data_IF_776852288722
#
_entry.id   IF_776852288722
#
_cell.length_a   1.000
_cell.length_b   1.000
_cell.length_c   1.000
_cell.angle_alpha   90.00
_cell.angle_beta   90.00
_cell.angle_gamma   90.00
#
_symmetry.space_group_name_H-M   'P 1'
#
loop_
_entity.id
_entity.type
_entity.pdbx_description
1 polymer ?
#
# COMPACT_ATOMS: atom_id res chain seq x y z
N UNK A 1 1.86 11.53 -1.82
CA UNK A 1 1.96 10.05 -2.34
C UNK A 1 1.65 9.26 -0.72
N UNK A 2 0.37 9.23 -0.75
CA UNK A 2 0.03 8.06 0.55
C UNK A 2 -1.42 7.42 0.02
N UNK A 3 -1.78 6.08 0.81
CA UNK A 3 -2.76 5.61 0.23
C UNK A 3 -4.18 5.83 -0.33
N UNK A 4 -4.83 6.84 0.39
CA UNK A 4 -5.08 7.91 0.51
C UNK A 4 -5.76 8.59 -0.74
N UNK A 5 -4.40 8.55 -1.39
CA UNK A 5 -4.62 9.61 -2.96
C UNK A 5 -4.69 8.50 -3.80
N UNK A 6 -4.74 7.12 -3.85
CA UNK A 6 -5.08 5.76 -4.61
C UNK A 6 -3.79 5.35 -5.53
N UNK A 7 -3.07 6.44 -5.88
CA UNK A 7 -1.90 6.29 -6.79
C UNK A 7 -0.82 5.21 -6.13
N UNK A 8 -0.92 4.43 -5.02
CA UNK A 8 -0.07 3.64 -4.68
C UNK A 8 -0.87 2.19 -4.73
N UNK A 9 -2.14 2.21 -4.42
CA UNK A 9 -2.43 1.60 -4.11
C UNK A 9 -2.58 -0.35 -5.43
N UNK A 10 -2.34 0.00 -6.55
CA UNK A 10 -2.44 -0.70 -7.47
C UNK A 10 -0.73 -1.39 -7.79
N UNK A 11 -0.04 -0.42 -7.51
CA UNK A 11 1.39 -0.65 -7.53
C UNK A 11 2.00 -1.01 -6.59
N UNK A 12 1.48 -0.72 -5.63
CA UNK A 12 2.01 -2.12 -3.95
C UNK A 12 1.06 -3.55 -4.25
N UNK A 13 -0.07 -3.42 -4.95
CA UNK A 13 -0.55 -5.16 -5.09
C UNK A 13 0.44 -5.91 -6.35
N UNK A 14 0.89 -5.21 -7.31
CA UNK A 14 1.92 -5.52 -8.59
C UNK A 14 2.89 -5.95 -7.81
N UNK A 15 3.79 -4.98 -7.21
CA UNK A 15 4.87 -5.24 -6.49
C UNK A 15 5.29 -6.09 -5.46
N UNK A 16 4.22 -6.45 -4.94
CA UNK A 16 4.26 -7.41 -3.67
C UNK A 16 3.64 -8.88 -4.35
N UNK A 17 3.47 -9.22 -5.12
CA UNK A 17 2.54 -10.30 -6.06
C UNK A 17 4.14 -10.85 -7.04
N UNK A 18 4.80 -9.78 -7.49
CA UNK A 18 6.59 -9.86 -7.94
C UNK A 18 7.38 -10.26 -6.99
N UNK A 19 7.02 -9.84 -6.46
CA UNK A 19 8.00 -10.32 -5.25
C UNK A 19 8.10 -11.26 -4.39
N UNK A 20 6.80 -12.08 -4.39
CA UNK A 20 6.72 -13.21 -3.43
C UNK A 20 7.01 -13.95 -4.52
N UNK A 21 6.82 -13.78 -6.07
CA UNK A 21 8.27 -14.93 -6.67
C UNK A 21 8.59 -14.28 -7.56
N UNK A 22 9.67 -13.61 -6.99
CA UNK A 22 11.23 -13.77 -6.96
C UNK A 22 12.21 -14.44 -8.13
N UNK A 23 11.71 -15.52 -7.58
CA UNK A 23 12.57 -17.28 -7.34
C UNK A 23 11.88 -17.51 -9.48
N UNK A 24 11.03 -17.00 -9.36
CA UNK A 24 10.20 -17.41 -10.97
C UNK A 24 10.37 -16.46 -11.82
N UNK A 25 10.68 -14.68 -10.97
CA UNK A 25 10.72 -13.97 -12.15
C UNK A 25 12.37 -13.22 -12.30
N UNK A 26 12.88 -13.54 -11.72
CA UNK A 26 14.32 -12.76 -11.51
C UNK A 26 15.34 -14.08 -11.58
N UNK A 27 15.03 -15.12 -11.21
CA UNK A 27 16.33 -16.13 -11.11
C UNK A 27 16.52 -16.49 -12.86
N UNK A 28 17.64 -16.86 -12.86
CA UNK A 28 17.99 -17.24 -14.68
C UNK A 28 19.17 -17.92 -14.72
N UNK A 29 19.06 -19.12 -15.58
CA UNK A 29 20.61 -19.74 -15.32
C UNK A 29 21.33 -19.45 -16.34
N UNK A 30 21.26 -17.97 -17.04
CA UNK A 30 22.25 -17.19 -17.72
C UNK A 30 22.84 -15.80 -16.71
N UNK A 31 22.00 -16.07 -15.52
CA UNK A 31 22.66 -14.72 -14.46
C UNK A 31 21.86 -13.85 -14.80
N UNK A 32 21.82 -12.88 -13.62
CA UNK A 32 20.96 -11.64 -13.72
C UNK A 32 21.97 -10.64 -14.36
N UNK A 33 21.18 -9.92 -15.21
CA UNK A 33 21.48 -8.38 -16.06
C UNK A 33 21.63 -7.36 -14.91
N UNK A 34 22.61 -6.97 -15.40
CA UNK A 34 22.38 -5.22 -14.43
C UNK A 34 21.11 -4.46 -14.10
N UNK A 35 20.55 -4.52 -15.52
CA UNK A 35 18.98 -4.04 -15.03
C UNK A 35 17.75 -4.65 -14.58
N UNK A 36 18.16 -6.13 -14.50
CA UNK A 36 17.14 -6.90 -13.86
C UNK A 36 17.86 -7.10 -11.74
N UNK A 37 18.89 -6.53 -11.96
CA UNK A 37 19.59 -6.40 -10.48
C UNK A 37 18.72 -5.11 -10.33
N UNK A 38 19.10 -3.96 -10.87
CA UNK A 38 18.47 -2.66 -10.14
C UNK A 38 16.63 -2.78 -10.00
N UNK A 39 15.80 -3.76 -10.83
CA UNK A 39 14.32 -3.38 -11.02
C UNK A 39 14.61 -4.91 -9.85
N UNK A 40 14.87 -5.50 -9.46
CA UNK A 40 14.92 -6.28 -8.25
C UNK A 40 14.90 -5.22 -6.98
N UNK A 41 15.85 -4.41 -6.91
CA UNK A 41 16.01 -3.99 -5.89
C UNK A 41 14.98 -2.59 -5.74
N UNK A 42 14.80 -2.17 -6.74
CA UNK A 42 13.57 -1.48 -7.19
C UNK A 42 12.04 -2.12 -6.51
N UNK A 43 11.60 -3.10 -6.66
CA UNK A 43 10.69 -4.23 -6.55
C UNK A 43 10.84 -4.64 -4.62
N UNK A 44 11.71 -4.86 -4.36
CA UNK A 44 12.59 -4.85 -2.92
C UNK A 44 11.69 -3.61 -1.91
N UNK A 45 12.61 -2.52 -2.92
CA UNK A 45 12.10 -0.92 -1.63
C UNK A 45 10.56 -0.73 -1.51
N UNK A 46 10.17 -0.98 -2.88
CA UNK A 46 8.49 -0.91 -2.59
C UNK A 46 7.66 -1.71 -1.84
N UNK A 47 8.64 -2.74 -1.74
CA UNK A 47 7.65 -3.99 -0.53
C UNK A 47 8.54 -3.67 1.16
N UNK A 48 9.18 -2.37 1.00
CA UNK A 48 10.01 -2.22 2.29
C UNK A 48 10.93 -2.99 2.26
N UNK A 49 11.77 -3.69 1.91
CA UNK A 49 12.85 -4.70 2.08
C UNK A 49 14.04 -3.88 1.36
N UNK A 50 15.28 -4.01 2.49
CA UNK A 50 16.38 -3.53 2.25
C UNK A 50 17.10 -3.70 0.74
N UNK A 51 16.35 -4.82 0.19
CA UNK A 51 16.77 -4.88 -1.73
C UNK A 51 18.64 -5.46 -1.42
N UNK A 52 18.88 -5.45 -0.79
CA UNK A 52 20.20 -6.18 -0.41
C UNK A 52 20.46 -7.28 0.15
N UNK A 53 21.01 -8.58 -0.21
CA UNK A 53 21.22 -9.41 0.57
C UNK A 53 21.91 -9.05 2.30
N UNK A 54 21.48 -9.09 3.37
CA UNK A 54 22.24 -8.37 4.70
C UNK A 54 22.23 -9.55 5.38
N UNK A 55 23.58 -10.48 5.49
CA UNK A 55 24.15 -10.91 6.94
C UNK A 55 24.58 -9.62 7.67
N UNK A 56 23.38 -10.13 9.04
CA UNK A 56 24.16 -8.79 10.12
C UNK A 56 25.18 -9.19 10.55
N UNK A 57 25.02 -10.36 11.13
CA UNK A 57 26.69 -11.27 11.71
C UNK A 57 27.05 -12.35 11.43
N UNK A 58 28.33 -13.15 11.23
CA UNK A 58 28.28 -14.73 10.97
C UNK A 58 27.77 -15.37 11.38
N UNK A 59 27.25 -16.36 10.59
CA UNK A 59 26.11 -17.66 11.11
C UNK A 59 25.03 -17.54 11.57
N UNK A 60 24.67 -15.90 11.28
CA UNK A 60 22.69 -15.96 10.59
C UNK A 60 22.30 -16.88 9.61
N UNK A 61 21.33 -18.19 10.53
CA UNK A 61 21.02 -18.78 9.53
C UNK A 61 19.26 -18.45 9.42
N UNK A 62 19.23 -18.70 8.83
CA UNK A 62 17.66 -18.68 7.94
C UNK A 62 16.60 -18.32 8.65
N UNK A 63 16.68 -19.06 9.94
CA UNK A 63 15.70 -18.39 10.96
C UNK A 63 15.68 -17.51 11.50
N UNK A 64 16.46 -17.25 11.70
CA UNK A 64 16.94 -15.45 12.23
C UNK A 64 16.93 -14.52 11.02
N UNK A 65 16.86 -14.78 10.39
CA UNK A 65 16.56 -13.76 9.12
C UNK A 65 15.16 -13.57 9.26
N UNK A 66 14.32 -14.84 8.62
CA UNK A 66 12.85 -14.35 8.67
C UNK A 66 12.46 -13.70 10.18
N UNK A 67 13.01 -14.19 11.08
CA UNK A 67 12.33 -13.89 12.47
C UNK A 67 12.36 -11.81 12.68
N UNK A 68 14.00 -11.26 12.16
CA UNK A 68 14.55 -10.00 12.13
C UNK A 68 13.13 -9.66 10.81
N UNK A 69 12.89 -10.33 9.67
CA UNK A 69 11.88 -9.68 8.49
C UNK A 69 10.21 -9.98 9.45
N UNK A 70 10.17 -10.27 10.54
CA UNK A 70 8.59 -10.32 11.37
C UNK A 70 8.89 -9.21 12.10
N UNK A 71 10.22 -8.72 12.76
CA UNK A 71 10.62 -7.38 13.56
C UNK A 71 11.06 -5.98 12.93
N UNK A 72 11.28 -5.97 11.72
CA UNK A 72 11.50 -4.97 10.93
C UNK A 72 10.37 -4.26 10.63
N UNK A 73 9.17 -4.53 10.57
CA UNK A 73 7.75 -3.91 10.18
C UNK A 73 7.58 -3.06 11.76
N UNK A 74 7.79 -3.85 12.68
CA UNK A 74 7.76 -3.26 14.39
C UNK A 74 8.62 -2.37 14.85
N UNK A 75 9.33 -2.13 13.63
CA UNK A 75 10.89 -0.76 14.23
C UNK A 75 10.35 0.24 13.57
N UNK A 76 9.79 0.17 11.97
CA UNK A 76 8.89 1.17 11.43
C UNK A 76 8.05 1.43 12.23
N UNK A 77 7.16 0.63 12.03
CA UNK A 77 5.28 1.40 13.64
C UNK A 77 6.45 2.48 14.63
N UNK A 78 6.92 1.73 15.45
CA UNK A 78 7.59 2.06 16.33
C UNK A 78 8.24 3.58 15.86
N UNK A 79 9.17 3.72 15.43
CA UNK A 79 9.68 4.99 14.54
C UNK A 79 8.67 6.58 13.87
N UNK A 80 7.46 5.58 13.16
CA UNK A 80 6.34 6.02 13.05
C UNK A 80 5.74 7.08 14.38
N UNK A 81 5.76 5.69 15.42
CA UNK A 81 4.74 6.26 16.57
C UNK A 81 5.57 7.49 17.42
N UNK A 82 6.94 7.37 17.69
CA UNK A 82 7.72 8.26 17.87
C UNK A 82 7.70 9.48 17.14
N UNK A 83 7.79 9.59 15.94
CA UNK A 83 7.35 11.08 15.05
C UNK A 83 5.85 11.23 15.26
N UNK A 84 5.14 10.69 15.79
CA UNK A 84 3.85 11.19 16.06
C UNK A 84 3.52 12.11 17.42
N UNK A 85 4.39 10.82 18.40
CA UNK A 85 4.80 11.39 19.85
C UNK A 85 5.83 13.38 19.92
N UNK A 86 6.21 12.88 19.00
CA UNK A 86 7.70 13.95 18.79
C UNK A 86 6.72 15.11 18.12
N UNK A 87 6.13 14.96 17.08
CA UNK A 87 5.38 15.83 16.59
C UNK A 87 4.47 16.72 17.70
N UNK A 88 3.77 15.76 18.60
CA UNK A 88 2.77 16.32 19.54
C UNK A 88 3.32 16.93 20.30
N UNK A 89 4.80 17.23 20.83
CA UNK A 89 5.80 17.82 21.63
C UNK A 89 6.38 18.93 21.23
N UNK A 90 6.43 18.80 19.48
CA UNK A 90 7.48 19.92 18.82
C UNK A 90 5.71 20.53 17.87
N UNK A 91 6.18 21.95 18.19
CA UNK A 91 5.50 22.81 17.05
C UNK A 91 6.26 23.31 16.08
N UNK A 92 7.14 22.62 15.50
CA UNK A 92 8.23 23.03 14.27
C UNK A 92 7.68 21.27 13.57
N UNK A 93 7.77 20.38 14.33
CA UNK A 93 7.30 19.19 13.89
C UNK A 93 6.02 19.21 13.31
N UNK A 94 5.13 19.47 14.30
CA UNK A 94 3.76 19.87 14.00
C UNK A 94 3.44 21.04 12.60
N UNK A 95 4.43 21.74 12.49
CA UNK A 95 4.29 22.55 11.57
C UNK A 95 4.37 21.86 9.80
N UNK A 96 5.55 20.85 10.32
CA UNK A 96 6.22 19.63 9.27
C UNK A 96 5.15 18.71 8.61
N UNK A 97 4.57 18.33 9.36
CA UNK A 97 3.78 17.13 9.07
C UNK A 97 2.46 17.09 9.20
N UNK A 98 1.70 17.85 10.05
CA UNK A 98 0.58 17.76 10.95
C UNK A 98 -0.72 17.75 9.90
N UNK A 99 -1.16 18.60 8.97
CA UNK A 99 -1.92 18.42 8.13
C UNK A 99 -2.49 16.75 7.70
N UNK A 100 -1.47 15.90 7.56
CA UNK A 100 -1.75 14.64 6.85
C UNK A 100 -1.23 13.37 7.75
N UNK A 101 -1.11 13.90 8.68
CA UNK A 101 -0.36 12.55 9.57
C UNK A 101 -1.24 11.14 9.79
N UNK A 102 -2.67 11.04 9.80
CA UNK A 102 -3.84 9.97 9.69
C UNK A 102 -3.45 9.59 8.09
N UNK A 103 -3.25 10.22 7.23
CA UNK A 103 -2.62 9.47 5.96
C UNK A 103 -1.64 9.01 6.17
N UNK A 104 -0.30 9.94 6.29
CA UNK A 104 0.60 8.93 6.35
C UNK A 104 0.67 8.09 7.20
N UNK A 105 -0.25 7.65 8.20
CA UNK A 105 -0.19 6.37 9.18
C UNK A 105 -0.73 5.11 8.68
N UNK A 106 -2.15 5.80 8.10
CA UNK A 106 -2.77 4.32 6.93
C UNK A 106 -1.69 3.84 6.04
N UNK A 107 -0.83 4.84 5.08
CA UNK A 107 0.05 4.26 4.30
C UNK A 107 0.75 3.50 4.85
N UNK A 108 1.58 3.91 6.14
CA UNK A 108 2.70 3.10 6.99
C UNK A 108 1.82 1.41 7.51
N UNK A 109 0.91 1.80 8.06
CA UNK A 109 0.20 0.92 8.42
C UNK A 109 -0.37 -0.43 7.30
N UNK A 110 -0.62 0.27 6.43
CA UNK A 110 -0.94 -1.15 4.79
C UNK A 110 0.58 -1.32 4.06
N UNK A 111 1.80 -0.93 4.24
CA UNK A 111 2.98 -1.47 4.14
C UNK A 111 3.16 -2.38 5.09
N UNK A 112 3.03 -2.22 6.63
CA UNK A 112 3.66 -2.58 7.58
C UNK A 112 2.48 -4.12 7.67
N UNK A 113 1.25 -4.22 7.17
CA UNK A 113 0.31 -5.65 6.82
C UNK A 113 0.89 -6.14 5.02
N UNK A 114 1.39 -5.48 4.88
CA UNK A 114 1.62 -6.04 3.44
C UNK A 114 2.96 -6.70 3.64
N UNK A 115 3.99 -6.79 4.30
CA UNK A 115 5.21 -6.83 5.09
C UNK A 115 5.06 -7.98 5.52
N UNK A 116 4.37 -8.10 6.52
CA UNK A 116 4.12 -8.76 7.55
C UNK A 116 3.51 -10.24 6.86
N UNK A 117 2.10 -10.02 6.18
CA UNK A 117 1.15 -10.74 5.38
C UNK A 117 2.45 -11.79 4.79
N UNK A 118 3.35 -10.84 3.97
CA UNK A 118 4.23 -12.13 3.43
C UNK A 118 5.52 -12.68 3.80
N UNK A 119 5.67 -12.45 5.28
CA UNK A 119 6.72 -13.32 6.21
C UNK A 119 5.98 -14.11 6.56
N UNK A 120 4.51 -14.22 7.04
CA UNK A 120 3.77 -15.09 7.56
C UNK A 120 3.60 -15.84 6.44
N UNK A 121 3.50 -16.15 5.27
CA UNK A 121 3.51 -16.92 3.86
C UNK A 121 4.67 -17.35 3.58
N UNK A 122 6.07 -16.80 4.23
CA UNK A 122 7.27 -17.21 3.67
C UNK A 122 7.51 -18.70 5.14
N UNK A 123 7.06 -18.37 6.18
CA UNK A 123 6.79 -19.24 7.28
C UNK A 123 6.05 -20.25 6.60
N UNK A 124 5.06 -20.15 6.78
CA UNK A 124 3.92 -20.81 6.30
C UNK A 124 4.32 -21.84 4.74
N UNK A 125 5.06 -21.49 3.81
CA UNK A 125 4.87 -22.29 2.81
C UNK A 125 5.76 -23.24 2.76
N UNK A 126 5.49 -24.34 2.82
CA UNK A 126 6.02 -25.98 2.68
C UNK A 126 6.24 -26.54 1.49
N UNK A 127 7.77 -27.39 1.10
CA UNK A 127 8.09 -27.85 -0.04
C UNK A 127 7.93 -29.08 0.71
N UNK A 128 7.69 -29.95 -1.09
CA UNK A 128 7.80 -31.57 -0.79
C UNK A 128 8.93 -31.74 -1.60
N UNK A 129 10.12 -32.87 -0.87
CA UNK A 129 11.46 -33.21 -2.09
C UNK A 129 10.81 -34.58 -2.02
N UNK A 130 10.96 -35.28 -3.40
CA UNK A 130 10.59 -36.70 -3.57
C UNK A 130 12.49 -37.02 -3.86
N UNK A 131 12.57 -37.22 -3.00
CA UNK A 131 14.00 -37.89 -3.18
C UNK A 131 14.39 -39.22 -3.92
N UNK A 132 13.98 -39.68 -5.50
CA UNK A 132 14.55 -40.99 -5.98
C UNK A 132 15.58 -41.55 -5.79
N UNK A 133 15.76 -42.57 -4.76
CA UNK A 133 16.20 -43.61 -4.69
C UNK A 133 17.52 -43.58 -5.59
N UNK A 134 18.60 -44.21 -5.79
CA UNK A 134 19.61 -44.47 -6.98
C UNK A 134 19.62 -45.80 -6.95
N UNK A 135 18.89 -47.15 -6.53
CA UNK A 135 18.23 -48.12 -6.65
C UNK A 135 16.81 -48.66 -6.55
N UNK A 136 16.17 -48.65 -7.23
CA UNK A 136 14.77 -49.18 -7.78
C UNK A 136 14.06 -49.77 -6.16
N UNK A 137 14.68 -50.35 -5.35
CA UNK A 137 14.39 -50.76 -3.91
C UNK A 137 14.51 -49.87 -3.02
N UNK A 138 14.90 -48.22 -3.18
CA UNK A 138 14.96 -47.67 -2.31
C UNK A 138 14.06 -46.84 -1.89
N UNK A 139 13.62 -46.84 -0.89
CA UNK A 139 11.76 -46.01 -0.42
C UNK A 139 11.94 -45.12 -0.46
N UNK A 140 10.60 -44.15 -1.19
CA UNK A 140 11.23 -43.09 -1.51
C UNK A 140 10.57 -42.53 -0.21
N UNK A 141 11.63 -41.71 -0.14
CA UNK A 141 11.46 -40.69 1.64
C UNK A 141 10.63 -39.61 0.97
N UNK A 142 9.27 -39.31 0.95
CA UNK A 142 8.29 -38.03 0.34
C UNK A 142 8.96 -37.51 2.25
N UNK A 143 9.77 -36.19 2.58
CA UNK A 143 9.48 -35.09 3.54
C UNK A 143 8.98 -34.18 3.38
N UNK A 144 8.20 -33.28 4.05
CA UNK A 144 7.81 -32.11 3.77
C UNK A 144 9.21 -31.37 4.76
N UNK A 145 9.27 -30.23 3.57
CA UNK A 145 10.59 -29.35 4.15
C UNK A 145 9.83 -27.67 4.27
N UNK A 146 10.74 -26.65 4.45
CA UNK A 146 10.66 -25.53 4.69
C UNK A 146 10.80 -25.10 3.48
N UNK A 147 10.11 -24.07 2.67
CA UNK A 147 10.60 -23.83 1.62
C UNK A 147 11.43 -22.38 1.52
N UNK A 148 11.57 -22.20 2.71
CA UNK A 148 12.71 -21.39 2.51
C UNK A 148 14.09 -21.61 3.21
N UNK A 149 14.15 -23.03 3.77
CA UNK A 149 15.41 -23.38 3.53
C UNK A 149 15.22 -25.15 3.53
N UNK A 150 15.41 -25.80 2.79
CA UNK A 150 15.07 -26.93 2.39
C UNK A 150 15.79 -28.12 3.52
N UNK A 151 17.19 -27.56 4.05
CA UNK A 151 17.77 -28.38 5.02
C UNK A 151 16.91 -28.53 6.40
N UNK A 152 15.44 -27.51 6.84
CA UNK A 152 15.10 -27.58 7.90
C UNK A 152 13.32 -28.57 7.71
N UNK A 153 13.22 -29.83 8.41
CA UNK A 153 12.36 -30.35 8.29
C UNK A 153 11.08 -29.82 8.97
N UNK A 154 10.08 -29.75 8.03
CA UNK A 154 8.75 -28.59 8.50
C UNK A 154 7.88 -29.13 9.80
N UNK A 155 8.04 -27.75 10.52
CA UNK A 155 7.06 -28.38 12.16
C UNK A 155 7.87 -29.53 12.91
N UNK A 156 9.03 -29.54 12.00
CA UNK A 156 9.97 -31.02 13.43
C UNK A 156 11.11 -30.46 14.18
N UNK A 157 11.23 -28.83 13.35
CA UNK A 157 12.06 -28.25 14.45
C UNK A 157 11.49 -27.54 15.37
N UNK A 158 12.03 -27.16 16.85
CA UNK A 158 11.23 -26.38 17.82
C UNK A 158 11.29 -24.94 17.65
N UNK A 159 12.34 -24.68 16.51
CA UNK A 159 12.20 -23.45 16.22
C UNK A 159 11.48 -23.09 15.21
N UNK A 160 11.46 -23.37 14.28
CA UNK A 160 10.69 -23.55 13.20
C UNK A 160 8.93 -23.83 13.55
N UNK A 161 8.46 -24.10 14.56
CA UNK A 161 7.33 -24.84 15.22
C UNK A 161 7.00 -23.34 15.90
N UNK A 162 8.03 -22.86 16.65
CA UNK A 162 7.47 -21.04 17.53
C UNK A 162 7.32 -20.21 16.37
N UNK A 163 8.59 -20.20 15.05
CA UNK A 163 8.08 -19.14 14.46
C UNK A 163 6.79 -19.48 13.75
N UNK A 164 6.44 -20.49 13.24
CA UNK A 164 5.13 -21.22 12.66
C UNK A 164 3.76 -20.56 14.13
N UNK A 165 3.93 -20.99 15.08
CA UNK A 165 3.07 -20.14 15.97
C UNK A 165 3.21 -18.65 16.04
N UNK A 166 3.86 -18.29 16.26
CA UNK A 166 3.83 -16.68 16.27
C UNK A 166 3.07 -16.43 14.72
N UNK A 167 3.36 -17.12 13.57
CA UNK A 167 2.78 -16.66 12.41
C UNK A 167 1.25 -16.67 12.32
N UNK A 168 0.58 -18.09 13.02
CA UNK A 168 -0.46 -17.88 12.88
C UNK A 168 -1.20 -16.88 13.92
N UNK A 169 -0.56 -16.73 15.57
CA UNK A 169 -0.71 -15.53 15.61
C UNK A 169 -1.09 -13.86 15.13
N UNK A 170 -0.13 -13.98 14.27
CA UNK A 170 0.07 -12.91 13.60
C UNK A 170 -1.13 -12.64 12.36
N UNK A 171 -1.24 -14.20 11.72
CA UNK A 171 -2.81 -14.32 10.90
C UNK A 171 -3.90 -13.86 11.83
N UNK A 172 -4.10 -14.19 13.14
CA UNK A 172 -4.99 -14.80 13.81
C UNK A 172 -5.63 -12.70 14.09
N UNK A 173 -4.56 -11.95 14.27
CA UNK A 173 -4.28 -10.70 14.64
C UNK A 173 -4.63 -9.70 13.69
N UNK A 174 -4.25 -10.47 12.04
CA UNK A 174 -4.45 -8.91 10.61
C UNK A 174 -5.72 -9.65 10.24
N UNK A 175 -6.09 -10.74 10.25
CA UNK A 175 -7.19 -10.99 10.05
C UNK A 175 -8.44 -10.15 10.06
N UNK A 176 -8.51 -10.17 11.75
CA UNK A 176 -10.12 -8.60 11.90
C UNK A 176 -9.40 -7.56 11.01
N UNK A 177 -8.14 -6.73 11.36
CA UNK A 177 -8.03 -5.68 10.37
C UNK A 177 -8.42 -6.14 8.94
N UNK A 178 -8.14 -7.14 8.53
CA UNK A 178 -8.62 -7.13 6.90
C UNK A 178 -10.13 -7.53 6.81
N UNK A 179 -10.76 -7.53 7.59
CA UNK A 179 -12.35 -8.15 7.71
C UNK A 179 -13.13 -6.77 8.09
N UNK A 180 -12.52 -5.89 8.56
CA UNK A 180 -12.82 -4.63 8.93
C UNK A 180 -12.79 -3.56 7.67
N UNK A 181 -11.70 -3.67 7.07
CA UNK A 181 -11.73 -2.78 5.70
C UNK A 181 -12.65 -3.11 4.68
N UNK A 182 -13.16 -4.99 4.79
CA UNK A 182 -13.89 -5.83 3.86
C UNK A 182 -15.28 -5.21 4.20
N UNK A 183 -15.18 -5.09 5.13
CA UNK A 183 -16.81 -4.65 5.45
C UNK A 183 -16.94 -3.40 6.00
N UNK A 184 -16.16 -2.33 5.76
CA UNK A 184 -16.21 -0.88 6.38
C UNK A 184 -17.67 -0.39 5.82
N UNK A 185 -18.19 -0.79 4.61
CA UNK A 185 -19.87 0.37 4.36
C UNK A 185 -20.69 -0.70 5.72
N UNK A 186 -20.59 -1.81 5.54
CA UNK A 186 -21.97 -2.34 6.80
C UNK A 186 -21.46 -1.77 8.21
N UNK A 187 -20.25 -1.52 8.29
CA UNK A 187 -19.70 -0.80 10.00
C UNK A 187 -20.03 0.69 9.94
N UNK A 188 -19.96 1.30 8.85
CA UNK A 188 -20.16 3.01 8.94
C UNK A 188 -21.90 2.55 9.32
N UNK A 189 -22.94 1.61 8.21
CA UNK A 189 -24.11 1.92 8.52
C UNK A 189 -24.66 1.49 9.82
N UNK A 190 -24.24 0.54 10.64
CA UNK A 190 -24.38 -0.07 12.26
C UNK A 190 -23.84 0.66 13.25
N UNK A 191 -22.97 1.93 12.71
CA UNK A 191 -21.97 2.53 13.96
C UNK A 191 -22.57 3.12 15.21
N UNK A 192 -23.99 2.90 14.92
CA UNK A 192 -24.76 3.82 15.91
C UNK A 192 -25.06 2.76 17.39
N UNK A 193 -24.52 1.45 17.36
CA UNK A 193 -24.85 0.00 18.11
C UNK A 193 -23.79 0.49 18.98
N UNK A 194 -23.70 0.42 20.53
CA UNK A 194 -22.69 0.26 21.65
C UNK A 194 -21.43 -0.30 21.07
N UNK A 195 -21.29 -1.45 20.70
CA UNK A 195 -20.70 -2.16 20.29
C UNK A 195 -19.62 -2.10 18.90
N UNK A 196 -20.12 -1.03 18.35
CA UNK A 196 -19.52 -0.45 16.94
C UNK A 196 -18.90 0.87 17.16
N UNK A 197 -19.46 1.63 18.42
CA UNK A 197 -18.86 3.12 18.43
C UNK A 197 -17.36 3.46 18.63
N UNK A 198 -16.57 2.32 18.48
CA UNK A 198 -14.85 2.20 18.01
C UNK A 198 -14.68 2.42 16.68
N UNK A 199 -15.49 2.65 15.67
CA UNK A 199 -15.70 2.80 14.15
C UNK A 199 -16.13 4.22 14.17
N UNK A 200 -16.75 5.19 15.12
CA UNK A 200 -16.51 6.12 14.79
C UNK A 200 -15.86 6.79 14.99
N UNK A 201 -14.97 6.49 16.24
CA UNK A 201 -13.45 6.81 16.68
C UNK A 201 -12.43 6.81 15.49
N UNK A 202 -12.53 5.93 15.13
CA UNK A 202 -11.46 5.49 13.63
C UNK A 202 -11.81 6.10 12.06
N UNK A 203 -13.21 6.85 11.87
CA UNK A 203 -13.59 7.32 10.57
C UNK A 203 -12.32 8.10 10.32
N UNK A 204 -11.88 9.37 10.65
CA UNK A 204 -10.75 9.43 9.96
C UNK A 204 -9.75 8.59 9.32
N UNK A 205 -9.20 7.39 9.88
CA UNK A 205 -8.35 6.34 9.78
C UNK A 205 -9.20 5.86 8.33
N UNK A 206 -10.39 5.30 8.34
CA UNK A 206 -11.31 4.78 7.34
C UNK A 206 -11.55 5.35 6.08
N UNK A 207 -11.71 6.42 6.29
CA UNK A 207 -11.80 7.94 5.24
C UNK A 207 -10.21 7.84 4.71
N UNK A 208 -8.82 7.98 5.09
CA UNK A 208 -7.89 7.81 4.58
C UNK A 208 -7.66 6.37 3.55
N UNK A 209 -8.59 5.58 3.77
CA UNK A 209 -8.39 4.24 2.69
C UNK A 209 -9.76 4.47 2.01
N UNK A 210 -10.86 4.56 2.57
CA UNK A 210 -11.50 4.48 1.04
C UNK A 210 -11.85 6.00 0.09
N UNK A 211 -10.70 6.82 0.51
CA UNK A 211 -10.58 8.33 0.15
C UNK A 211 -10.60 8.42 -1.42
N UNK A 212 -10.34 7.78 -2.25
CA UNK A 212 -9.97 7.53 -3.25
C UNK A 212 -11.36 7.00 -4.53
N UNK A 213 -11.83 6.42 -3.92
CA UNK A 213 -13.01 5.42 -4.02
C UNK A 213 -14.35 6.09 -3.97
N UNK A 214 -15.12 6.08 -5.05
CA UNK A 214 -16.66 6.57 -4.91
C UNK A 214 -17.44 5.89 -3.78
N UNK A 215 -18.32 6.08 -3.58
CA UNK A 215 -19.07 5.60 -2.07
C UNK A 215 -19.43 4.10 -1.94
N UNK A 216 -20.31 3.95 -3.24
CA UNK A 216 -20.40 1.97 -3.78
C UNK A 216 -19.27 1.69 -3.61
N UNK A 217 -17.59 1.98 -4.04
CA UNK A 217 -16.66 1.04 -3.86
C UNK A 217 -15.74 1.19 -2.77
N UNK A 218 -16.13 1.41 -1.74
CA UNK A 218 -15.58 1.93 -0.18
C UNK A 218 -14.83 0.28 0.66
N UNK A 219 -15.71 -0.62 -0.22
CA UNK A 219 -14.92 -1.86 0.42
C UNK A 219 -14.05 -2.33 -0.45
N UNK A 220 -13.57 -1.99 -1.60
CA UNK A 220 -12.66 -2.09 -2.63
C UNK A 220 -10.91 -2.34 -2.03
N UNK A 221 -10.80 -1.59 -1.01
CA UNK A 221 -9.14 -1.88 -0.41
C UNK A 221 -9.62 -3.29 0.45
N UNK A 222 -10.12 -3.40 0.79
CA UNK A 222 -10.51 -4.68 1.95
C UNK A 222 -10.46 -6.36 1.06
N UNK A 223 -11.48 -5.77 -0.13
CA UNK A 223 -11.58 -6.71 -1.40
C UNK A 223 -9.71 -7.27 -1.97
N UNK A 224 -9.87 -5.91 -2.46
CA UNK A 224 -7.70 -6.35 -2.61
C UNK A 224 -7.16 -6.95 -1.83
N UNK A 225 -6.96 -6.82 -0.41
CA UNK A 225 -6.39 -7.30 0.24
C UNK A 225 -6.89 -8.61 0.83
N UNK A 226 -7.92 -9.12 0.57
CA UNK A 226 -8.52 -10.62 0.48
C UNK A 226 -8.11 -11.27 -0.78
N UNK A 227 -8.21 -10.80 -1.84
CA UNK A 227 -8.00 -11.37 -2.88
C UNK A 227 -6.15 -11.77 -2.53
N UNK A 228 -5.85 -11.05 -2.28
CA UNK A 228 -4.10 -10.90 -1.92
C UNK A 228 -4.08 -12.03 -0.85
N UNK A 229 -4.80 -12.30 0.00
CA UNK A 229 -4.67 -13.56 0.93
C UNK A 229 -5.22 -14.64 0.39
N UNK A 230 -5.93 -14.87 -0.37
CA UNK A 230 -6.14 -15.94 -1.36
C UNK A 230 -4.84 -16.16 -2.30
N UNK A 231 -5.00 -15.62 -2.55
CA UNK A 231 -3.93 -15.54 -3.74
C UNK A 231 -2.82 -16.40 -3.25
N UNK A 232 -1.97 -15.33 -1.98
CA UNK A 232 -0.73 -15.98 -1.49
C UNK A 232 -1.29 -17.34 -1.03
N UNK A 233 -2.56 -17.92 -0.02
CA UNK A 233 -2.11 -19.17 0.60
C UNK A 233 -2.01 -20.18 -0.86
N UNK A 234 -3.51 -19.76 -2.08
CA UNK A 234 -3.08 -20.63 -3.51
C UNK A 234 -1.04 -21.03 -3.36
N UNK A 235 -0.77 -20.01 -3.52
CA UNK A 235 0.51 -20.03 -3.73
C UNK A 235 1.36 -20.66 -2.65
N UNK A 236 1.11 -20.66 -1.83
CA UNK A 236 1.82 -21.24 -0.59
C UNK A 236 1.65 -22.78 -0.22
N UNK A 237 0.67 -22.92 -0.79
CA UNK A 237 0.03 -24.75 -1.04
C UNK A 237 0.37 -25.70 -1.86
N UNK A 238 0.71 -24.81 -3.54
CA UNK A 238 0.81 -25.15 -4.71
C UNK A 238 2.44 -25.45 -5.36
N UNK A 239 3.16 -25.52 -3.96
CA UNK A 239 4.43 -25.61 -4.12
C UNK A 239 4.94 -26.57 -4.39
N UNK A 240 4.10 -27.87 -4.39
CA UNK A 240 4.74 -29.22 -5.33
C UNK A 240 4.34 -29.44 -6.47
N UNK A 241 3.42 -28.76 -7.03
CA UNK A 241 2.89 -28.67 -8.42
C UNK A 241 3.40 -28.16 -9.40
N UNK A 242 4.96 -27.25 -9.43
CA UNK A 242 5.82 -26.67 -10.54
C UNK A 242 5.07 -25.08 -10.62
N UNK A 243 6.23 -24.57 -10.97
CA UNK A 243 6.20 -22.52 -11.27
C UNK A 243 4.81 -22.18 -11.93
N UNK A 244 4.72 -23.12 -13.30
CA UNK A 244 3.79 -22.73 -13.81
C UNK A 244 2.48 -22.49 -13.56
N UNK A 245 1.90 -23.48 -12.64
CA UNK A 245 0.35 -23.42 -11.82
C UNK A 245 0.56 -22.21 -11.06
N UNK A 246 1.26 -21.62 -10.45
CA UNK A 246 1.32 -20.44 -9.74
C UNK A 246 1.28 -19.13 -10.54
N UNK A 247 2.22 -19.41 -11.81
CA UNK A 247 1.88 -18.25 -12.62
C UNK A 247 0.54 -18.24 -13.25
N UNK A 248 -0.53 -19.35 -13.78
CA UNK A 248 -1.52 -19.77 -13.91
C UNK A 248 -2.28 -19.27 -13.34
N UNK A 249 -2.05 -19.45 -11.72
CA UNK A 249 -2.99 -18.86 -10.78
C UNK A 249 -3.33 -17.14 -10.19
N UNK A 250 -1.65 -16.49 -10.56
CA UNK A 250 -1.82 -15.01 -10.59
C UNK A 250 -2.27 -14.45 -12.25
N UNK A 251 -2.08 -15.35 -13.09
CA UNK A 251 -2.65 -14.25 -14.25
C UNK A 251 -4.23 -14.75 -14.30
N UNK A 252 -4.64 -15.44 -13.97
CA UNK A 252 -6.77 -15.95 -13.71
C UNK A 252 -6.93 -14.62 -12.79
N UNK A 253 -6.36 -14.58 -11.85
CA UNK A 253 -6.72 -13.87 -10.36
C UNK A 253 -6.32 -12.05 -11.55
N UNK A 254 -5.55 -12.17 -12.14
CA UNK A 254 -5.36 -10.67 -12.69
C UNK A 254 -6.24 -10.39 -13.77
N UNK A 255 -6.97 -11.32 -14.37
CA UNK A 255 -8.10 -11.18 -15.43
C UNK A 255 -9.07 -11.35 -14.77
N UNK A 256 -9.29 -11.87 -13.48
CA UNK A 256 -10.72 -11.74 -12.78
C UNK A 256 -10.84 -10.45 -12.53
N UNK A 257 -9.65 -9.57 -11.98
CA UNK A 257 -9.93 -8.24 -11.22
C UNK A 257 -9.66 -7.55 -12.68
N UNK A 258 -9.18 -7.71 -13.64
CA UNK A 258 -9.02 -7.13 -14.56
C UNK A 258 -10.86 -6.66 -15.33
N UNK A 259 -11.37 -7.60 -15.32
CA UNK A 259 -13.12 -7.71 -15.44
C UNK A 259 -14.02 -7.20 -14.63
N UNK A 260 -13.42 -7.14 -12.99
CA UNK A 260 -14.52 -6.63 -12.32
C UNK A 260 -13.67 -4.96 -12.26
N UNK A 261 -12.33 -4.35 -12.78
CA UNK A 261 -13.10 -3.23 -12.92
C UNK A 261 -13.78 -2.39 -13.86
N UNK A 262 -14.96 -2.36 -13.55
CA UNK A 262 -15.82 -1.35 -14.18
C UNK A 262 -15.16 0.07 -14.29
N UNK A 263 -15.08 0.86 -15.35
CA UNK A 263 -14.64 2.26 -15.56
C UNK A 263 -15.41 2.80 -14.50
N UNK A 264 -15.02 3.84 -13.10
CA UNK A 264 -15.93 4.26 -12.47
C UNK A 264 -15.50 3.71 -10.93
N UNK A 265 -14.81 2.59 -10.52
CA UNK A 265 -14.38 2.24 -9.18
C UNK A 265 -13.89 3.60 -8.37
N UNK A 266 -12.84 4.22 -8.72
CA UNK A 266 -12.19 5.80 -8.36
C UNK A 266 -12.94 6.58 -8.78
N UNK A 267 -12.87 7.65 -7.97
CA UNK A 267 -13.44 9.12 -8.43
C UNK A 267 -12.85 10.09 -9.42
N UNK A 268 -11.98 9.54 -9.49
CA UNK A 268 -11.11 10.15 -10.96
C UNK A 268 -10.20 9.09 -12.18
N UNK A 269 -10.58 9.20 -13.31
CA UNK A 269 -10.44 8.50 -14.40
C UNK A 269 -8.86 8.33 -14.49
N UNK A 270 -7.89 9.09 -13.95
CA UNK A 270 -6.50 8.74 -14.17
C UNK A 270 -6.11 7.64 -13.12
N UNK A 271 -6.37 7.71 -12.07
CA UNK A 271 -6.40 6.57 -11.45
C UNK A 271 -7.06 5.17 -11.81
N UNK A 272 -8.25 5.08 -12.23
CA UNK A 272 -8.81 3.66 -12.94
C UNK A 272 -7.49 3.42 -14.26
N UNK A 273 -7.56 4.30 -14.65
CA UNK A 273 -5.89 3.98 -15.69
C UNK A 273 -5.14 3.84 -15.66
N UNK A 274 -4.14 3.65 -14.00
CA UNK A 274 -3.20 3.15 -13.38
C UNK A 274 -3.30 2.29 -13.37
N UNK A 275 -4.76 1.67 -12.51
CA UNK A 275 -4.72 0.45 -11.98
C UNK A 275 -5.17 -0.44 -12.99
N UNK A 276 -5.96 -0.71 -14.37
CA UNK A 276 -5.98 -1.14 -15.53
C UNK A 276 -4.95 -1.36 -16.24
N UNK A 277 -4.02 -0.49 -16.50
CA UNK A 277 -2.61 -0.05 -16.72
C UNK A 277 -1.53 -1.34 -15.88
N UNK A 278 -2.21 -1.42 -14.79
CA UNK A 278 -0.85 -2.29 -13.28
C UNK A 278 -1.78 -3.68 -13.94
N UNK A 279 -2.80 -3.87 -13.37
CA UNK A 279 -3.28 -5.10 -14.09
C UNK A 279 -3.08 -5.64 -15.46
N UNK A 280 -2.98 -5.24 -15.94
CA UNK A 280 -2.61 -5.62 -17.81
C UNK A 280 -1.09 -5.81 -17.78
N UNK A 281 -0.23 -4.89 -17.08
CA UNK A 281 1.21 -5.31 -17.30
C UNK A 281 1.58 -6.69 -16.27
N UNK A 282 1.01 -6.65 -15.46
CA UNK A 282 0.84 -7.78 -14.41
C UNK A 282 0.44 -9.07 -15.06
N UNK A 283 -0.51 -9.50 -15.69
CA UNK A 283 -0.90 -10.01 -16.78
C UNK A 283 0.14 -10.58 -18.24
N UNK A 284 0.48 -9.64 -18.67
CA UNK A 284 1.38 -9.45 -19.72
C UNK A 284 2.93 -10.18 -19.45
N UNK A 285 3.44 -9.91 -17.77
CA UNK A 285 4.36 -10.49 -17.13
C UNK A 285 4.29 -11.86 -16.85
N UNK A 286 3.21 -12.25 -16.47
CA UNK A 286 3.17 -13.83 -16.24
C UNK A 286 3.05 -14.80 -17.55
N UNK A 287 2.12 -13.82 -18.48
CA UNK A 287 2.29 -14.73 -19.42
C UNK A 287 3.00 -14.68 -20.26
N UNK A 288 3.85 -13.60 -20.26
CA UNK A 288 5.11 -13.83 -20.82
C UNK A 288 6.77 -14.97 -20.09
N UNK A 289 6.05 -14.96 -18.84
CA UNK A 289 6.95 -15.66 -18.66
C UNK A 289 6.40 -17.12 -18.70
N UNK A 290 5.80 -17.37 -18.64
CA UNK A 290 4.75 -18.72 -18.40
C UNK A 290 5.09 -19.39 -20.17
N UNK A 291 5.02 -18.44 -21.27
CA UNK A 291 5.78 -18.38 -22.23
C UNK A 291 6.90 -18.46 -22.49
N UNK A 292 7.90 -18.62 -21.71
CA UNK A 292 9.33 -18.60 -21.34
C UNK A 292 9.86 -19.48 -20.89
N UNK A 293 8.60 -20.37 -19.84
CA UNK A 293 8.75 -21.57 -18.91
C UNK A 293 8.59 -22.73 -20.30
N UNK A 294 7.43 -22.54 -20.71
CA UNK A 294 7.40 -23.60 -22.04
C UNK A 294 7.79 -23.69 -22.48
N UNK A 295 8.61 -23.18 -23.69
CA UNK A 295 9.63 -22.73 -24.87
C UNK A 295 10.94 -23.28 -24.19
N UNK A 296 11.00 -23.29 -22.71
CA UNK A 296 12.58 -22.96 -22.48
C UNK A 296 13.59 -21.87 -22.70
N UNK A 297 13.09 -20.85 -22.86
CA UNK A 297 13.71 -19.63 -23.78
C UNK A 297 14.34 -19.25 -21.89
N UNK A 298 15.26 -18.87 -21.64
CA UNK A 298 15.87 -18.22 -20.33
C UNK A 298 15.88 -16.56 -21.10
N UNK A 299 14.66 -15.97 -21.22
CA UNK A 299 14.70 -14.78 -21.85
C UNK A 299 14.47 -13.91 -20.98
N UNK A 300 14.94 -12.91 -20.40
CA UNK A 300 14.83 -11.75 -19.35
C UNK A 300 13.86 -11.06 -19.66
N UNK A 301 13.47 -10.93 -21.00
CA UNK A 301 12.55 -9.95 -21.60
C UNK A 301 11.11 -9.22 -20.95
N UNK A 302 10.46 -10.67 -21.09
CA UNK A 302 9.38 -10.03 -19.93
C UNK A 302 9.09 -9.04 -18.81
N UNK A 303 10.39 -9.83 -17.83
CA UNK A 303 11.04 -8.92 -16.32
C UNK A 303 11.48 -7.17 -16.85
N UNK A 304 12.13 -7.15 -17.79
CA UNK A 304 12.92 -6.11 -17.70
C UNK A 304 11.80 -5.32 -18.53
N UNK A 305 10.79 -5.61 -19.37
CA UNK A 305 9.87 -4.63 -20.30
C UNK A 305 8.73 -4.35 -19.03
N UNK A 306 7.96 -5.52 -18.31
CA UNK A 306 6.90 -5.36 -17.36
C UNK A 306 7.86 -4.45 -16.14
N UNK A 307 8.27 -5.04 -15.22
CA UNK A 307 8.55 -4.06 -13.88
C UNK A 307 9.57 -2.93 -14.12
N UNK A 308 10.27 -2.79 -15.98
CA UNK A 308 11.10 -1.53 -16.21
C UNK A 308 9.98 -0.57 -16.53
N UNK A 309 8.63 -0.59 -17.33
CA UNK A 309 7.65 0.12 -17.20
C UNK A 309 6.90 0.65 -16.08
N UNK A 310 6.77 -0.27 -15.01
CA UNK A 310 6.36 0.52 -13.55
C UNK A 310 7.37 0.59 -12.79
N UNK A 311 8.69 0.90 -12.72
CA UNK A 311 9.34 1.78 -12.45
C UNK A 311 9.29 3.16 -12.92
N UNK A 312 8.90 3.14 -14.32
CA UNK A 312 9.28 4.91 -14.94
C UNK A 312 7.77 5.26 -14.71
N UNK A 313 6.62 4.67 -14.37
CA UNK A 313 5.59 4.94 -13.93
C UNK A 313 5.72 5.49 -12.50
N UNK A 314 6.17 5.21 -11.95
CA UNK A 314 6.26 5.17 -10.22
C UNK A 314 7.38 6.57 -10.36
N UNK A 315 8.26 6.87 -11.13
CA UNK A 315 8.91 8.40 -11.28
C UNK A 315 8.39 8.72 -11.89
N UNK A 316 7.22 8.27 -12.93
CA UNK A 316 6.41 9.70 -13.19
C UNK A 316 5.01 10.36 -12.27
N UNK A 317 4.37 9.33 -11.13
CA UNK A 317 3.94 9.51 -10.19
C UNK A 317 4.55 11.03 -9.19
N UNK A 318 6.09 10.02 -8.84
CA UNK A 318 6.82 11.03 -7.74
C UNK A 318 6.86 12.20 -8.87
N UNK A 319 7.83 12.51 -9.90
CA UNK A 319 7.44 13.46 -10.13
C UNK A 319 6.41 14.78 -10.66
N UNK A 320 5.62 14.14 -10.64
CA UNK A 320 3.92 14.74 -10.28
C UNK A 320 3.35 15.24 -9.16
N UNK A 321 3.63 14.64 -8.41
CA UNK A 321 3.34 15.05 -6.60
C UNK A 321 4.21 15.76 -6.45
N UNK A 322 5.84 15.81 -6.84
CA UNK A 322 7.17 16.84 -6.53
C UNK A 322 5.90 18.42 -7.04
N UNK A 323 5.90 18.41 -8.23
CA UNK A 323 5.88 18.95 -9.46
C UNK A 323 4.71 20.12 -8.78
N UNK A 324 3.67 18.92 -8.86
CA UNK A 324 1.93 19.92 -8.08
C UNK A 324 2.32 20.40 -6.67
N UNK A 325 2.70 19.38 -5.87
CA UNK A 325 3.68 20.41 -4.50
C UNK A 325 4.16 21.64 -4.81
N UNK A 326 5.15 21.77 -5.49
CA UNK A 326 5.54 22.68 -5.69
C UNK A 326 4.87 24.03 -6.05
N UNK A 327 3.78 23.42 -7.57
CA UNK A 327 3.01 24.65 -8.00
C UNK A 327 2.82 25.54 -6.80
N UNK A 328 1.44 24.83 -5.85
CA UNK A 328 1.11 25.67 -4.87
C UNK A 328 2.29 26.30 -3.90
N UNK A 329 3.54 26.20 -3.46
CA UNK A 329 4.31 26.99 -3.22
C UNK A 329 4.35 28.29 -3.70
N UNK A 330 3.79 29.57 -3.20
CA UNK A 330 3.75 30.61 -3.18
C UNK A 330 5.26 31.32 -4.44
N UNK A 331 6.41 30.80 -3.50
CA UNK A 331 7.97 30.76 -4.17
C UNK A 331 7.73 29.88 -5.99
N UNK A 332 7.03 29.32 -6.42
CA UNK A 332 6.58 29.58 -7.54
C UNK A 332 6.24 29.93 -8.66
N UNK A 333 5.14 30.90 -7.70
CA UNK A 333 4.66 31.91 -8.01
C UNK A 333 5.38 33.10 -8.71
N UNK A 334 6.62 33.16 -7.48
CA UNK A 334 7.26 34.44 -8.13
C UNK A 334 8.73 33.51 -8.95
N UNK A 335 9.20 32.26 -8.82
CA UNK A 335 9.48 32.06 -10.19
C UNK A 335 9.15 31.99 -11.41
N UNK A 336 7.86 31.62 -11.52
CA UNK A 336 6.99 31.73 -12.92
C UNK A 336 7.24 33.14 -13.09
N UNK A 337 7.00 34.84 -12.48
CA UNK A 337 6.73 35.46 -12.48
C UNK A 337 7.96 35.99 -13.21
N UNK A 338 9.41 35.58 -12.20
CA UNK A 338 10.66 35.82 -12.91
C UNK A 338 11.36 34.93 -14.16
N UNK A 339 11.01 34.35 -14.58
CA UNK A 339 10.85 33.15 -15.78
C UNK A 339 10.04 33.64 -17.51
N UNK A 340 9.07 34.65 -16.24
CA UNK A 340 8.70 35.67 -17.67
C UNK A 340 8.96 36.77 -17.62
N UNK A 341 9.34 37.39 -16.80
CA UNK A 341 10.03 38.47 -17.07
C UNK A 341 11.47 38.53 -17.78
N UNK A 342 11.86 37.48 -17.61
CA UNK A 342 13.34 37.02 -18.34
C UNK A 342 12.94 36.94 -19.59
N UNK A 343 11.56 35.82 -19.92
CA UNK A 343 11.38 35.68 -21.06
C UNK A 343 10.89 36.83 -21.99
N UNK A 344 10.27 37.66 -21.62
CA UNK A 344 9.33 39.06 -22.25
C UNK A 344 9.50 40.64 -21.25
N UNK A 345 10.80 40.66 -21.33
CA UNK A 345 10.87 42.15 -20.63
C UNK A 345 10.48 43.32 -20.91
N UNK A 346 9.44 43.52 -21.88
CA UNK A 346 8.49 44.76 -21.85
C UNK A 346 7.25 44.86 -21.46
N UNK A 347 7.32 43.15 -21.13
CA UNK A 347 5.82 43.78 -19.98
C UNK A 347 5.53 44.09 -19.02
N UNK A 348 5.03 45.32 -18.87
CA UNK A 348 4.77 46.09 -17.61
C UNK A 348 4.46 44.57 -16.38
N UNK A 349 5.35 45.13 -15.08
CA UNK A 349 5.18 43.83 -13.69
C UNK A 349 3.75 43.84 -13.61
N UNK A 350 2.92 45.15 -13.78
CA UNK A 350 1.48 44.87 -13.27
C UNK A 350 0.76 43.90 -14.34
N UNK A 351 0.74 43.66 -15.39
CA UNK A 351 0.33 43.57 -16.57
C UNK A 351 -0.03 41.64 -16.43
N UNK A 352 1.59 41.31 -15.84
CA UNK A 352 1.67 39.99 -15.65
C UNK A 352 1.28 39.54 -14.68
N UNK A 353 1.43 40.08 -13.51
CA UNK A 353 0.80 39.76 -12.27
C UNK A 353 -0.68 39.85 -12.12
N UNK A 354 -1.25 40.38 -12.92
CA UNK A 354 -2.88 40.08 -13.05
C UNK A 354 -3.20 39.19 -13.62
N UNK A 355 -2.38 38.83 -14.81
CA UNK A 355 -2.50 37.58 -15.67
C UNK A 355 -2.07 35.86 -14.47
N UNK A 356 -1.55 35.62 -13.87
CA UNK A 356 -1.23 34.90 -13.34
C UNK A 356 -1.71 34.54 -12.00
N UNK A 357 -2.32 36.12 -11.48
CA UNK A 357 -3.20 35.24 -10.43
C UNK A 357 -4.40 36.03 -10.35
N UNK A 358 -5.65 34.65 -10.68
CA UNK A 358 -7.09 34.96 -10.50
C UNK A 358 -7.11 35.36 -8.78
N UNK A 359 -7.22 36.31 -8.04
CA UNK A 359 -7.07 36.71 -6.88
C UNK A 359 -8.74 35.63 -6.41
N UNK A 360 -7.50 34.13 -5.70
CA UNK A 360 -8.35 33.14 -5.24
C UNK A 360 -8.01 33.64 -3.83
N UNK A 361 -9.78 34.42 -3.30
CA UNK A 361 -10.12 34.43 -1.64
C UNK A 361 -10.18 33.88 -1.03
N UNK A 362 -8.68 33.28 0.08
CA UNK A 362 -9.07 32.03 0.77
C UNK A 362 -9.88 31.65 1.56
N UNK A 363 -10.67 32.81 1.97
CA UNK A 363 -11.79 32.23 2.44
C UNK A 363 -13.10 32.09 2.07
N UNK A 364 -13.26 31.77 1.16
CA UNK A 364 -14.28 31.30 0.13
C UNK A 364 -14.46 30.13 -0.30
N UNK A 365 -14.02 29.01 0.35
CA UNK A 365 -13.69 27.83 0.35
C UNK A 365 -14.84 26.65 1.46
N UNK A 366 -16.11 27.19 1.25
CA UNK A 366 -17.35 26.62 1.29
C UNK A 366 -17.57 25.65 0.45
N UNK A 367 -17.33 24.53 1.20
CA UNK A 367 -17.98 23.08 0.23
C UNK A 367 -19.22 23.38 -0.54
N UNK A 368 -18.76 23.38 -1.61
CA UNK A 368 -20.27 23.42 -2.91
C UNK A 368 -19.71 21.75 -3.48
N UNK A 369 -20.71 21.01 -2.11
CA UNK A 369 -21.06 19.37 -2.42
C UNK A 369 -22.41 19.11 -1.72
N UNK A 370 -23.77 20.52 -2.35
CA UNK A 370 -24.56 20.75 -2.36
C UNK A 370 -26.15 20.98 -3.26
N UNK A 371 -26.53 19.77 -4.14
CA UNK A 371 -27.10 19.91 -5.26
C UNK A 371 -27.61 18.49 -5.72
N UNK A 372 -28.89 17.92 -5.77
CA UNK A 372 -30.02 18.53 -5.46
C UNK A 372 -30.69 17.05 -5.14
N UNK A 373 -31.52 17.45 -3.89
CA UNK A 373 -32.98 16.62 -2.96
C UNK A 373 -34.19 17.63 -3.41
N UNK A 374 -35.16 17.57 -3.95
CA UNK A 374 -35.96 18.01 -4.11
C UNK A 374 -37.26 17.66 -2.89
N UNK A 375 -37.47 18.32 -1.70
CA UNK A 375 -38.74 18.50 -0.94
C UNK A 375 -39.10 19.20 -0.15
N UNK A 376 -40.43 19.59 -0.30
CA UNK A 376 -41.49 20.58 0.16
C UNK A 376 -41.05 21.77 0.05
N UNK A 377 -42.33 22.77 -0.26
CA UNK A 377 -42.03 24.28 0.44
C UNK A 377 -43.32 24.85 2.18
N UNK A 378 -42.77 23.81 3.02
CA UNK A 378 -43.46 23.99 4.46
C UNK A 378 -42.14 24.71 5.44
N UNK A 379 -41.03 24.59 5.10
CA UNK A 379 -40.45 25.28 6.10
C UNK A 379 -39.93 26.52 6.10
N UNK A 380 -40.75 27.22 5.56
CA UNK A 380 -40.28 29.09 5.48
C UNK A 380 -40.65 29.90 6.64
N UNK A 381 -41.17 29.57 7.89
CA UNK A 381 -41.39 30.13 9.07
C UNK A 381 -40.53 29.43 10.34
N UNK A 382 -39.13 29.24 10.32
CA UNK A 382 -38.33 28.69 11.39
C UNK A 382 -37.87 30.35 11.84
N UNK A 383 -37.74 30.68 13.30
CA UNK A 383 -37.10 31.84 13.59
C UNK A 383 -35.55 31.37 13.80
N UNK A 384 -34.06 32.46 13.92
CA UNK A 384 -33.02 32.08 13.18
C UNK A 384 -32.44 31.36 14.83
N UNK A 385 -32.28 30.69 14.70
CA UNK A 385 -31.25 29.92 15.89
C UNK A 385 -30.20 30.70 16.05
N UNK A 386 -29.69 31.00 17.60
CA UNK A 386 -28.72 32.13 17.94
C UNK A 386 -27.38 31.25 17.61
N UNK A 387 -26.18 32.17 16.96
CA UNK A 387 -24.91 32.00 17.15
C UNK A 387 -24.22 31.75 18.41
N UNK A 388 -23.89 30.18 18.73
CA UNK A 388 -23.13 29.91 19.76
C UNK A 388 -21.80 30.31 20.06
N UNK A 389 -21.59 31.39 20.28
CA UNK A 389 -20.16 31.86 20.77
C UNK A 389 -19.97 32.61 22.12
N UNK A 390 -20.75 32.37 22.97
CA UNK A 390 -20.89 32.98 24.38
C UNK A 390 -20.91 31.62 25.45
N UNK A 391 -20.05 30.95 25.97
CA UNK A 391 -19.94 30.46 27.32
C UNK A 391 -18.10 30.02 27.27
N UNK A 392 -17.67 30.83 27.57
CA UNK A 392 -16.43 31.00 27.91
C UNK A 392 -16.20 31.28 29.59
N UNK A 393 -16.91 30.50 30.54
CA UNK A 393 -16.37 31.07 32.36
C UNK A 393 -15.41 31.53 32.35
N UNK A 394 -15.51 32.78 33.39
CA UNK A 394 -14.45 33.14 33.86
C UNK A 394 -13.84 32.24 35.30
N UNK A 395 -12.93 31.84 35.73
CA UNK A 395 -12.20 31.33 37.17
C UNK A 395 -12.07 32.65 38.23
N UNK A 396 -12.76 32.60 38.96
CA UNK A 396 -12.26 33.67 40.00
C UNK A 396 -12.72 32.35 41.37
N UNK A 397 -11.91 32.56 41.96
CA UNK A 397 -11.70 32.00 43.30
C UNK A 397 -10.11 31.60 43.89
N UNK A 398 -10.52 33.34 44.62
CA UNK A 398 -9.24 33.50 45.52
C UNK A 398 -10.05 34.01 46.74
N UNK A 399 -10.34 33.10 47.66
CA UNK A 399 -10.88 33.70 49.20
C UNK A 399 -9.76 33.54 50.10
N UNK A 400 -9.45 34.84 50.93
CA UNK A 400 -8.16 34.95 51.98
C UNK A 400 -9.70 35.89 53.19
N UNK A 401 -9.40 35.01 54.56
CA UNK A 401 -9.56 35.41 55.03
C UNK A 401 -10.25 34.07 56.23
N UNK A 402 -8.67 34.00 57.26
CA UNK A 402 -8.57 34.56 58.29
C UNK A 402 -7.14 34.88 58.45
#
# INVERSE_FOLDING_TARGET
MTVSEGTLNAIVFYMNVVRVNTNIFFDSPKGKSTVNRMLEVFVAWMNLDLGIETCFYDGMGTIGKVALQLVFPLYLCLLSWLIIFLSRRSSIVTKLFGKNVVKILATIIFHFYAKILRTVIDILRRSEIIVEGEDSYTQHVSGYRWTVDGTIPYLHNRRHTVLFAIAVIVVAVTLPYTLALLFIQCLRRRSNMKVLLWVNKLKPFFDAYTGPYKDNYHFWTGFLLVVRIVLFIAIAVNTSKGEILNLTLINTTTAILFVLIRPGIYKSWVLNLIEVFTYANLAALTSGTVYDSWFKYSNQFPITLCVGSMFLLFCGIVVYHILKKLSVTRRWGSMKVWLLDRRWPWMKKKQIRSLILPYVDPDNYEDSSSSDSELDPILQNAPPVARYDEYREPLIGTTRTE
#
